data_IF_274336240725
#
_entry.id   IF_274336240725
#
_cell.length_a   1.000
_cell.length_b   1.000
_cell.length_c   1.000
_cell.angle_alpha   90.00
_cell.angle_beta   90.00
_cell.angle_gamma   90.00
#
_symmetry.space_group_name_H-M   'P 1'
#
loop_
_entity.id
_entity.type
_entity.pdbx_description
1 polymer ?
#
# COMPACT_ATOMS: atom_id res chain seq x y z
N UNK A 1 59.93 -6.46 -68.13
CA UNK A 1 59.79 -7.36 -66.86
C UNK A 1 59.20 -6.11 -66.12
N UNK A 2 58.03 -6.08 -65.37
CA UNK A 2 57.49 -5.18 -64.62
C UNK A 2 56.90 -6.08 -63.49
N UNK A 3 57.16 -5.45 -62.40
CA UNK A 3 56.68 -6.38 -61.55
C UNK A 3 55.49 -5.87 -60.72
N UNK A 4 54.16 -6.15 -60.81
CA UNK A 4 53.36 -5.36 -60.00
C UNK A 4 52.86 -5.72 -58.90
N UNK A 5 53.16 -4.72 -57.86
CA UNK A 5 53.43 -4.45 -56.12
C UNK A 5 51.62 -4.87 -55.93
N UNK A 6 51.04 -5.65 -55.47
CA UNK A 6 49.85 -5.75 -54.82
C UNK A 6 50.21 -5.56 -53.52
N UNK A 7 49.41 -4.33 -53.02
CA UNK A 7 48.89 -3.89 -51.97
C UNK A 7 47.84 -4.29 -51.03
N UNK A 8 47.54 -5.48 -50.20
CA UNK A 8 46.08 -5.73 -49.76
C UNK A 8 46.19 -5.01 -48.29
N UNK A 9 45.04 -4.42 -48.66
CA UNK A 9 44.68 -3.33 -47.29
C UNK A 9 43.86 -4.26 -46.44
N UNK A 10 44.31 -4.27 -45.14
CA UNK A 10 43.20 -5.21 -44.04
C UNK A 10 42.82 -4.01 -43.55
N UNK A 11 41.85 -4.14 -44.06
CA UNK A 11 40.77 -3.08 -43.08
C UNK A 11 40.47 -3.54 -42.35
N UNK A 12 40.61 -3.42 -40.96
CA UNK A 12 39.63 -3.89 -39.47
C UNK A 12 38.74 -3.07 -39.00
N UNK A 13 37.91 -3.53 -39.70
CA UNK A 13 36.46 -3.44 -39.37
C UNK A 13 36.40 -3.93 -37.53
N UNK A 14 36.88 -2.53 -36.42
CA UNK A 14 36.03 -2.73 -35.09
C UNK A 14 34.87 -2.86 -35.42
N UNK A 15 34.01 -4.60 -34.99
CA UNK A 15 32.90 -4.66 -34.57
C UNK A 15 32.61 -4.19 -32.99
N UNK A 16 32.18 -2.88 -32.80
CA UNK A 16 31.47 -2.76 -31.43
C UNK A 16 30.55 -3.76 -31.60
N UNK A 17 31.04 -5.06 -30.56
CA UNK A 17 30.01 -6.16 -29.95
C UNK A 17 29.71 -4.80 -28.99
N UNK A 18 28.59 -4.03 -29.26
CA UNK A 18 27.51 -3.80 -28.14
C UNK A 18 26.95 -5.51 -27.17
N UNK A 19 27.79 -5.71 -25.82
CA UNK A 19 27.16 -6.75 -25.38
C UNK A 19 26.26 -5.90 -24.91
N UNK A 20 24.60 -7.13 -25.58
CA UNK A 20 23.73 -7.15 -24.91
C UNK A 20 23.43 -7.05 -23.41
N UNK A 21 23.52 -6.32 -22.64
CA UNK A 21 23.42 -6.71 -21.15
C UNK A 21 21.91 -7.34 -21.28
N UNK A 22 21.81 -8.47 -20.78
CA UNK A 22 20.30 -9.47 -20.44
C UNK A 22 19.65 -8.52 -19.94
N UNK A 23 18.59 -8.63 -20.44
CA UNK A 23 17.40 -7.82 -19.19
C UNK A 23 17.16 -8.54 -18.21
N UNK A 24 17.30 -8.11 -17.10
CA UNK A 24 16.65 -8.40 -15.99
C UNK A 24 15.68 -8.27 -15.57
N UNK A 25 15.18 -9.48 -15.09
CA UNK A 25 13.58 -9.25 -15.27
C UNK A 25 12.73 -9.51 -13.45
N UNK A 26 12.44 -8.28 -12.48
CA UNK A 26 11.98 -8.43 -11.45
C UNK A 26 10.69 -8.23 -11.00
N UNK A 27 9.78 -9.23 -10.45
CA UNK A 27 8.50 -9.19 -10.16
C UNK A 27 8.02 -8.18 -8.73
N UNK A 28 6.75 -7.97 -9.09
CA UNK A 28 6.34 -6.95 -8.38
C UNK A 28 4.63 -7.47 -8.00
N UNK A 29 4.08 -7.68 -7.01
CA UNK A 29 3.06 -8.17 -6.32
C UNK A 29 2.08 -6.94 -5.78
N UNK A 30 0.86 -7.19 -5.84
CA UNK A 30 -0.08 -6.17 -4.79
C UNK A 30 -1.48 -7.70 -4.90
N UNK A 31 -2.46 -7.37 -3.51
CA UNK A 31 -3.23 -7.95 -2.97
C UNK A 31 -4.54 -7.63 -3.60
N UNK A 32 -4.70 -6.60 -4.43
CA UNK A 32 -5.82 -5.96 -5.40
C UNK A 32 -5.75 -6.35 -6.91
N UNK A 33 -6.84 -6.36 -7.22
CA UNK A 33 -6.97 -6.49 -8.88
C UNK A 33 -6.26 -5.02 -9.51
N UNK A 34 -5.78 -5.27 -11.19
CA UNK A 34 -5.14 -4.56 -11.83
C UNK A 34 -5.89 -3.30 -12.03
N UNK A 35 -6.95 -2.69 -11.95
CA UNK A 35 -7.27 -1.84 -12.64
C UNK A 35 -8.52 -1.36 -11.21
N UNK A 36 -7.72 -1.02 -10.15
CA UNK A 36 -7.50 -0.25 -8.91
C UNK A 36 -6.46 0.22 -8.71
N UNK A 37 -6.56 1.29 -7.76
CA UNK A 37 -5.42 2.37 -7.39
C UNK A 37 -3.94 1.95 -7.20
N UNK A 38 -3.50 0.79 -6.84
CA UNK A 38 -2.15 0.01 -6.59
C UNK A 38 -1.94 -0.18 -7.77
N UNK A 39 -3.22 -1.08 -8.64
CA UNK A 39 -2.72 -1.60 -9.71
C UNK A 39 -2.15 -0.77 -10.74
N UNK A 40 -2.91 0.51 -10.53
CA UNK A 40 -2.36 1.89 -11.98
C UNK A 40 -1.28 1.74 -11.25
N UNK A 41 -0.56 1.89 -9.75
CA UNK A 41 0.73 2.47 -9.01
C UNK A 41 1.53 1.50 -10.15
N UNK A 42 1.74 0.04 -10.05
CA UNK A 42 2.70 -0.70 -10.47
C UNK A 42 2.47 -0.91 -11.98
N UNK A 43 1.73 -0.34 -12.42
CA UNK A 43 1.65 -0.40 -13.82
C UNK A 43 2.52 0.64 -14.63
N UNK A 44 2.52 1.71 -13.42
CA UNK A 44 2.69 2.86 -13.99
C UNK A 44 4.77 2.62 -13.54
N UNK A 45 4.81 1.96 -12.17
CA UNK A 45 6.07 2.34 -12.36
C UNK A 45 6.69 0.75 -12.57
N UNK A 46 6.73 -0.26 -13.35
CA UNK A 46 7.06 -0.74 -14.60
C UNK A 46 7.45 -0.20 -15.91
N UNK A 47 6.57 0.42 -16.20
CA UNK A 47 7.03 1.15 -17.66
C UNK A 47 7.92 2.35 -17.37
N UNK A 48 8.09 3.09 -16.22
CA UNK A 48 9.06 4.08 -15.94
C UNK A 48 10.53 3.31 -15.61
N UNK A 49 10.42 1.82 -15.02
CA UNK A 49 11.64 1.55 -14.93
C UNK A 49 12.37 1.30 -16.04
N UNK A 50 11.08 0.31 -17.02
CA UNK A 50 11.58 -0.15 -18.31
C UNK A 50 12.40 1.03 -19.21
N UNK A 51 11.52 2.07 -19.00
CA UNK A 51 12.08 3.12 -20.18
C UNK A 51 13.31 4.08 -19.20
N UNK A 52 13.43 4.05 -17.79
CA UNK A 52 14.59 5.06 -17.47
C UNK A 52 15.78 4.01 -17.16
N UNK A 53 15.49 2.65 -17.23
CA UNK A 53 16.82 1.82 -17.55
C UNK A 53 17.78 1.07 -18.81
N UNK A 54 16.31 2.04 -19.72
CA UNK A 54 16.74 1.71 -20.92
C UNK A 54 16.58 0.22 -21.72
N UNK A 55 15.64 -0.15 -20.88
CA UNK A 55 15.26 -1.97 -21.13
C UNK A 55 16.40 -2.92 -20.22
N UNK A 56 16.78 -2.41 -19.24
CA UNK A 56 17.76 -3.18 -18.48
C UNK A 56 17.12 -3.94 -17.82
N UNK A 57 16.24 -3.21 -17.40
CA UNK A 57 15.23 -3.56 -16.26
C UNK A 57 13.92 -4.01 -16.28
N UNK A 58 12.86 -5.16 -16.84
CA UNK A 58 11.60 -5.27 -16.91
C UNK A 58 11.09 -5.85 -15.15
N UNK A 59 9.88 -5.11 -14.93
CA UNK A 59 9.17 -5.68 -14.08
C UNK A 59 8.03 -5.98 -14.70
N UNK A 60 7.98 -7.04 -13.79
CA UNK A 60 6.50 -8.29 -14.00
C UNK A 60 5.76 -8.10 -13.06
N UNK A 61 4.64 -7.09 -12.82
CA UNK A 61 3.38 -7.19 -12.26
C UNK A 61 2.39 -8.62 -11.82
N UNK A 62 2.05 -8.66 -10.49
CA UNK A 62 1.54 -9.86 -10.51
C UNK A 62 0.30 -9.46 -9.16
N UNK A 63 -0.86 -9.66 -9.69
CA UNK A 63 -2.05 -9.16 -9.35
C UNK A 63 -3.04 -9.60 -7.92
N UNK A 64 -3.93 -9.13 -7.68
CA UNK A 64 -5.17 -10.29 -6.45
C UNK A 64 -4.15 -10.95 -6.02
N UNK A 65 -3.24 -11.05 -5.47
CA UNK A 65 -2.57 -11.43 -4.52
C UNK A 65 -2.09 -13.18 -5.15
N UNK A 66 -2.05 -13.26 -6.80
CA UNK A 66 -1.11 -14.29 -7.39
C UNK A 66 0.02 -14.94 -6.56
N UNK A 67 0.92 -14.17 -5.97
CA UNK A 67 2.02 -14.04 -5.38
C UNK A 67 1.77 -14.60 -3.76
N UNK A 68 0.57 -14.46 -3.22
CA UNK A 68 0.30 -14.43 -1.78
C UNK A 68 -0.59 -12.73 -1.53
N UNK A 69 -0.80 -13.15 0.08
CA UNK A 69 -1.31 -11.52 0.79
C UNK A 69 -0.61 -10.44 0.94
N UNK A 70 -0.67 -9.52 1.47
CA UNK A 70 -0.27 -8.60 1.82
C UNK A 70 1.35 -8.80 2.39
N UNK A 71 1.07 -9.73 3.71
CA UNK A 71 2.16 -9.83 5.10
C UNK A 71 2.99 -11.24 3.83
N UNK A 72 2.76 -12.29 3.01
CA UNK A 72 3.26 -13.09 2.11
C UNK A 72 4.36 -12.66 1.47
N UNK A 73 3.59 -11.35 0.84
CA UNK A 73 4.22 -10.38 -0.25
C UNK A 73 5.77 -9.78 0.66
N UNK A 74 5.48 -9.19 1.48
CA UNK A 74 6.93 -8.73 2.43
C UNK A 74 7.32 -9.41 2.68
N UNK A 75 7.02 -10.87 3.59
CA UNK A 75 7.83 -11.79 3.83
C UNK A 75 8.62 -12.11 2.39
N UNK A 76 8.22 -12.42 1.37
CA UNK A 76 8.60 -13.14 0.26
C UNK A 76 10.06 -12.05 -0.08
N UNK A 77 9.76 -10.61 -0.32
CA UNK A 77 10.48 -9.57 -0.50
C UNK A 77 11.59 -9.60 0.92
N UNK A 78 11.25 -9.03 1.99
CA UNK A 78 12.36 -9.47 2.96
C UNK A 78 13.51 -10.55 3.01
N UNK A 79 12.85 -11.78 2.03
CA UNK A 79 13.87 -13.23 1.80
C UNK A 79 14.30 -13.11 0.78
N UNK A 80 14.33 -11.97 -0.09
CA UNK A 80 14.63 -11.76 -1.30
C UNK A 80 14.28 -12.80 -2.65
N UNK A 81 12.96 -13.56 -2.00
CA UNK A 81 12.23 -14.52 -3.30
C UNK A 81 11.23 -14.01 -3.99
N UNK A 82 11.22 -12.49 -3.95
CA UNK A 82 10.49 -11.61 -4.16
C UNK A 82 11.75 -10.40 -4.28
N UNK A 83 10.99 -9.78 -5.53
CA UNK A 83 12.27 -8.60 -5.72
C UNK A 83 10.97 -7.04 -5.40
N UNK A 84 10.26 -6.73 -5.03
CA UNK A 84 9.27 -5.63 -5.18
C UNK A 84 7.86 -5.91 -4.50
N UNK A 85 7.49 -5.40 -3.90
CA UNK A 85 5.64 -5.51 -3.56
C UNK A 85 5.08 -3.93 -3.44
N UNK A 86 3.90 -3.54 -3.87
CA UNK A 86 3.49 -2.41 -3.39
C UNK A 86 1.88 -2.83 -2.50
N UNK A 87 2.21 -2.51 -1.56
CA UNK A 87 0.99 -2.83 -0.10
C UNK A 87 0.74 -1.98 0.72
N UNK A 88 0.10 -1.98 1.49
CA UNK A 88 -0.90 -1.18 2.55
C UNK A 88 0.19 -1.12 3.14
N UNK A 89 -0.17 -0.26 4.49
CA UNK A 89 1.52 -0.35 5.34
C UNK A 89 0.00 -1.63 6.67
N UNK A 90 -0.52 -2.13 6.36
CA UNK A 90 -1.61 -2.94 7.52
C UNK A 90 -0.57 -3.85 7.65
N UNK A 91 -0.18 -4.98 6.84
CA UNK A 91 1.10 -6.28 7.48
C UNK A 91 2.77 -5.55 7.94
N UNK A 92 2.92 -4.18 7.47
CA UNK A 92 4.17 -3.73 7.75
C UNK A 92 4.71 -3.60 9.41
N UNK A 93 3.94 -3.21 9.68
CA UNK A 93 4.07 -3.60 11.48
C UNK A 93 4.76 -4.74 11.89
N UNK A 94 4.99 -5.82 11.23
CA UNK A 94 5.11 -6.94 11.33
C UNK A 94 6.34 -7.00 11.23
N UNK A 95 7.06 -6.32 10.39
CA UNK A 95 8.44 -6.32 9.81
C UNK A 95 9.08 -4.96 10.45
N UNK A 96 8.14 -3.68 10.38
CA UNK A 96 8.92 -2.59 10.53
C UNK A 96 8.24 -2.19 11.47
N UNK A 97 8.46 -1.95 13.18
CA UNK A 97 8.03 -1.83 13.91
C UNK A 97 7.63 -0.33 14.23
N UNK A 98 8.46 0.21 13.52
CA UNK A 98 8.29 2.07 13.98
C UNK A 98 7.06 2.69 13.12
N UNK A 99 6.40 1.75 11.85
CA UNK A 99 5.70 2.40 10.86
C UNK A 99 4.37 2.02 11.56
N UNK A 100 4.26 1.41 12.88
CA UNK A 100 2.88 1.57 13.26
C UNK A 100 2.34 2.38 14.18
N UNK A 101 3.38 3.65 13.92
CA UNK A 101 2.21 4.77 14.65
C UNK A 101 1.58 5.43 13.58
N UNK A 102 2.20 5.21 12.26
CA UNK A 102 1.18 5.79 11.62
C UNK A 102 -0.62 4.97 11.68
N UNK A 103 -0.91 4.13 11.73
CA UNK A 103 -2.12 3.28 11.85
C UNK A 103 -2.60 3.86 12.99
N UNK A 104 -2.31 4.56 13.82
CA UNK A 104 -3.14 5.09 14.93
C UNK A 104 -4.11 5.96 14.89
N UNK A 105 -6.03 5.13 14.96
CA UNK A 105 -7.00 5.98 14.46
C UNK A 105 -6.73 7.91 14.47
N UNK A 106 -7.97 8.29 13.92
CA UNK A 106 -7.66 9.28 13.87
C UNK A 106 -6.34 10.55 14.43
N UNK A 107 -5.33 10.07 13.67
CA UNK A 107 -4.06 10.52 14.15
C UNK A 107 -3.78 11.47 12.65
N UNK A 108 -4.35 11.62 12.14
CA UNK A 108 -4.34 12.35 10.48
C UNK A 108 -5.71 12.89 10.54
N UNK A 109 -5.61 14.46 9.97
CA UNK A 109 -6.78 15.46 10.05
C UNK A 109 -7.62 14.59 8.43
N UNK A 110 -7.12 14.50 7.59
CA UNK A 110 -7.26 14.71 6.64
C UNK A 110 -6.04 14.00 5.39
N UNK A 111 -6.54 13.85 3.99
CA UNK A 111 -5.72 13.05 3.26
C UNK A 111 -4.40 13.94 3.07
N UNK A 112 -4.57 14.97 2.70
CA UNK A 112 -3.79 16.44 2.41
C UNK A 112 -2.31 16.38 3.50
N UNK A 113 -3.17 16.25 5.04
CA UNK A 113 -2.13 16.25 6.30
C UNK A 113 -1.77 15.19 5.85
N UNK A 114 -1.84 13.95 6.04
CA UNK A 114 -1.34 12.42 5.50
C UNK A 114 -0.33 12.75 4.60
N UNK A 115 -0.56 13.20 3.62
CA UNK A 115 0.53 13.22 2.64
C UNK A 115 1.58 14.15 2.92
N UNK A 116 1.39 15.40 3.58
CA UNK A 116 2.46 16.01 3.87
C UNK A 116 3.32 15.28 5.08
N UNK A 117 2.61 14.89 5.70
CA UNK A 117 3.47 14.34 6.88
C UNK A 117 4.27 13.18 6.19
N UNK A 118 3.70 12.25 4.70
CA UNK A 118 4.48 10.93 4.76
C UNK A 118 5.46 11.34 3.38
N UNK A 119 5.14 12.56 2.91
CA UNK A 119 6.26 12.99 1.85
C UNK A 119 7.32 14.16 2.73
N UNK A 120 7.26 14.69 3.57
CA UNK A 120 7.63 15.40 4.42
C UNK A 120 9.37 14.33 5.22
N UNK A 121 9.78 15.27 6.50
CA UNK A 121 11.24 14.71 7.00
C UNK A 121 10.42 13.26 8.10
N UNK A 122 9.32 13.41 8.75
CA UNK A 122 8.81 12.53 9.62
C UNK A 122 8.67 10.79 8.24
N UNK A 123 7.64 11.12 7.32
CA UNK A 123 7.72 9.93 6.47
C UNK A 123 9.11 9.81 5.87
N UNK A 124 9.91 10.60 5.45
CA UNK A 124 11.50 9.96 4.89
C UNK A 124 12.11 9.56 5.85
N UNK A 125 12.42 9.97 7.24
CA UNK A 125 13.37 9.29 8.46
C UNK A 125 12.48 7.95 7.92
N UNK A 126 10.89 7.75 8.35
CA UNK A 126 10.40 6.24 8.33
C UNK A 126 11.25 5.53 7.39
N UNK A 127 11.02 5.89 6.20
CA UNK A 127 11.43 5.06 4.82
C UNK A 127 12.82 4.12 5.19
N UNK A 128 13.95 5.16 5.66
CA UNK A 128 15.24 5.19 6.36
C UNK A 128 15.20 3.57 7.49
N UNK A 129 14.05 3.54 7.93
CA UNK A 129 13.95 2.88 9.07
C UNK A 129 13.73 0.66 8.32
N UNK A 130 13.07 0.70 7.43
CA UNK A 130 13.28 0.00 6.12
C UNK A 130 14.48 -0.95 6.21
N UNK A 131 15.43 -0.19 5.76
CA UNK A 131 16.59 -0.27 5.06
C UNK A 131 17.79 -1.83 6.25
N UNK A 132 17.29 -1.34 7.55
CA UNK A 132 17.77 -2.29 9.19
C UNK A 132 17.00 -3.56 8.79
N UNK A 133 15.59 -3.72 8.06
CA UNK A 133 15.33 -5.01 8.29
C UNK A 133 15.06 -5.50 6.85
N UNK A 134 15.95 -5.30 6.30
CA UNK A 134 16.14 -6.31 4.96
C UNK A 134 15.55 -5.76 3.54
N UNK A 135 14.59 -4.57 3.57
CA UNK A 135 14.29 -3.98 2.63
C UNK A 135 14.42 -2.59 2.17
N UNK A 136 14.35 -1.91 1.13
CA UNK A 136 14.42 -0.58 -0.06
C UNK A 136 13.46 0.01 0.50
N UNK A 137 12.92 0.82 1.03
CA UNK A 137 11.40 1.38 0.65
C UNK A 137 11.10 2.75 0.13
N UNK A 138 10.90 2.51 -1.38
CA UNK A 138 11.11 3.47 -2.55
C UNK A 138 10.22 5.10 -2.69
N UNK A 139 9.00 4.18 -2.19
CA UNK A 139 8.32 5.72 -1.94
C UNK A 139 7.10 5.65 -0.90
N UNK A 140 6.63 5.97 -0.09
CA UNK A 140 4.92 6.27 0.36
C UNK A 140 3.73 6.38 -0.92
N UNK A 141 3.15 5.26 -0.87
CA UNK A 141 1.70 5.80 -1.31
C UNK A 141 0.53 6.20 -0.52
N UNK A 142 -0.56 5.34 -1.17
CA UNK A 142 -1.70 5.79 -0.60
C UNK A 142 -2.58 4.35 -0.88
N UNK A 143 -3.60 3.74 -0.26
CA UNK A 143 -4.39 3.06 0.53
C UNK A 143 -5.76 3.69 0.34
N UNK A 144 -5.43 4.97 0.76
CA UNK A 144 -6.82 5.50 1.36
C UNK A 144 -7.57 5.76 2.85
N UNK A 145 -8.56 6.69 3.06
CA UNK A 145 -9.34 6.43 4.34
C UNK A 145 -10.27 5.55 4.48
N UNK A 146 -10.04 5.00 5.84
CA UNK A 146 -11.03 3.27 5.87
C UNK A 146 -11.98 3.90 6.57
N UNK A 147 -12.94 3.06 5.70
CA UNK A 147 -14.70 3.00 6.36
C UNK A 147 -15.05 1.42 6.84
N UNK A 148 -15.84 1.02 7.49
CA UNK A 148 -16.63 0.07 8.03
C UNK A 148 -17.67 -0.14 7.12
N UNK A 149 -17.90 -1.59 6.49
CA UNK A 149 -18.56 -2.01 5.65
C UNK A 149 -19.26 -3.52 7.06
N UNK A 150 -20.94 -3.79 6.74
CA UNK A 150 -21.00 -4.72 7.51
C UNK A 150 -22.56 -5.18 7.09
N UNK A 151 -22.83 -6.65 6.77
CA UNK A 151 -24.25 -6.76 6.53
C UNK A 151 -25.55 -6.78 7.46
N UNK A 152 -25.42 -6.49 8.78
CA UNK A 152 -25.89 -6.71 9.77
C UNK A 152 -26.88 -5.29 9.93
N UNK A 153 -26.13 -4.17 10.09
CA UNK A 153 -26.56 -3.34 10.31
C UNK A 153 -26.39 -1.65 10.37
N UNK A 154 -26.81 -0.38 10.48
CA UNK A 154 -26.10 0.63 10.51
C UNK A 154 -25.26 0.89 11.75
N UNK A 155 -24.02 1.84 11.35
CA UNK A 155 -23.14 2.32 12.54
C UNK A 155 -22.83 3.64 12.39
N UNK A 156 -23.58 4.39 13.21
CA UNK A 156 -23.68 5.81 13.35
C UNK A 156 -22.73 6.11 14.73
N UNK A 157 -22.46 5.47 15.85
CA UNK A 157 -21.41 5.48 16.90
C UNK A 157 -21.28 4.33 16.95
N UNK A 158 -20.29 4.47 17.45
CA UNK A 158 -19.07 2.89 18.37
C UNK A 158 -20.30 1.88 18.89
N UNK A 159 -21.11 2.37 19.59
CA UNK A 159 -22.01 1.51 20.44
C UNK A 159 -22.58 0.38 19.39
N UNK A 160 -22.95 1.23 18.30
CA UNK A 160 -23.54 -0.11 16.98
C UNK A 160 -22.70 -1.06 16.88
N UNK A 161 -21.23 -0.88 16.73
CA UNK A 161 -20.02 -2.16 16.54
C UNK A 161 -20.31 -2.90 17.36
N UNK A 162 -20.78 -2.47 18.78
CA UNK A 162 -20.40 -3.72 19.91
C UNK A 162 -20.91 -5.25 19.00
N UNK A 163 -20.07 -6.20 19.34
CA UNK A 163 -20.07 -7.75 18.83
C UNK A 163 -19.72 -8.06 17.60
N UNK A 164 -20.68 -6.89 16.65
CA UNK A 164 -19.91 -7.53 15.47
C UNK A 164 -18.93 -7.95 15.15
N UNK A 165 -18.26 -9.34 14.28
CA UNK A 165 -17.35 -10.36 13.77
C UNK A 165 -16.88 -9.45 12.77
N UNK A 166 -15.63 -8.16 12.80
CA UNK A 166 -15.17 -7.71 11.38
C UNK A 166 -13.58 -8.74 11.39
N UNK A 167 -13.52 -8.57 10.17
CA UNK A 167 -12.17 -8.89 9.39
C UNK A 167 -11.36 -7.72 9.90
N UNK A 168 -10.32 -8.02 10.31
CA UNK A 168 -9.04 -6.71 10.25
C UNK A 168 -7.98 -7.18 9.23
N UNK A 169 -7.10 -6.29 9.22
CA UNK A 169 -5.75 -6.68 8.45
C UNK A 169 -5.20 -7.20 9.67
N UNK A 170 -3.82 -7.80 9.72
CA UNK A 170 -2.92 -8.47 10.65
C UNK A 170 -2.22 -7.41 10.71
N UNK A 171 -2.70 -6.22 11.73
CA UNK A 171 -2.06 -5.16 12.30
C UNK A 171 -2.62 -5.05 14.04
N UNK A 172 -1.46 -5.18 14.27
CA UNK A 172 -2.05 -5.02 16.04
C UNK A 172 -2.41 -3.43 16.71
N UNK A 173 -2.05 -2.87 16.01
CA UNK A 173 -3.09 -1.52 16.47
C UNK A 173 -3.96 -1.34 15.92
N UNK A 174 -4.51 -1.85 14.65
CA UNK A 174 -5.76 -2.07 14.46
C UNK A 174 -6.65 -2.94 15.10
N UNK A 175 -5.65 -4.26 15.60
CA UNK A 175 -6.66 -4.98 16.22
C UNK A 175 -7.01 -4.56 17.95
N UNK A 176 -5.97 -3.98 18.32
CA UNK A 176 -6.05 -3.00 19.88
C UNK A 176 -6.95 -2.21 19.83
N UNK A 177 -7.11 -1.54 18.51
CA UNK A 177 -8.01 -0.29 18.29
C UNK A 177 -9.57 -0.53 18.08
N UNK A 178 -9.82 -1.65 17.31
CA UNK A 178 -11.10 -2.24 17.57
C UNK A 178 -11.72 -3.15 18.64
N UNK A 179 -10.83 -3.67 19.02
CA UNK A 179 -11.38 -4.18 20.44
C UNK A 179 -11.39 -3.37 21.43
N UNK A 180 -11.12 -2.18 21.36
CA UNK A 180 -11.39 -1.12 22.45
C UNK A 180 -12.74 -0.55 21.79
N UNK A 181 -13.58 -0.72 20.21
CA UNK A 181 -14.66 -0.52 20.24
C UNK A 181 -15.77 -1.29 20.02
N UNK A 182 -15.12 -2.42 20.68
CA UNK A 182 -16.12 -3.55 21.41
C UNK A 182 -16.10 -4.50 20.26
N UNK A 183 -15.79 -4.49 18.68
CA UNK A 183 -15.79 -5.37 17.87
C UNK A 183 -14.40 -6.87 18.64
N UNK A 184 -15.46 -7.90 17.72
CA UNK A 184 -14.79 -8.97 17.76
C UNK A 184 -13.93 -9.40 16.30
N UNK A 185 -12.85 -8.69 16.60
CA UNK A 185 -11.85 -8.94 15.25
C UNK A 185 -11.51 -10.43 15.21
N UNK A 186 -11.34 -10.74 13.77
CA UNK A 186 -10.96 -11.55 13.15
C UNK A 186 -9.66 -11.21 12.25
N UNK A 187 -8.42 -11.39 12.37
CA UNK A 187 -7.36 -10.72 11.52
C UNK A 187 -7.44 -12.01 10.54
N UNK A 188 -7.09 -11.75 9.42
CA UNK A 188 -7.30 -12.28 8.00
C UNK A 188 -6.29 -11.56 6.79
N UNK A 189 -5.58 -12.38 6.26
CA UNK A 189 -5.17 -12.06 4.41
C UNK A 189 -5.97 -11.53 3.99
N UNK A 190 -5.71 -10.72 2.65
CA UNK A 190 -6.71 -9.67 1.99
C UNK A 190 -8.01 -11.06 1.26
N UNK A 191 -6.76 -12.19 0.54
CA UNK A 191 -7.47 -12.64 -0.35
C UNK A 191 -8.86 -13.51 -0.07
N UNK A 192 -8.65 -13.38 1.15
CA UNK A 192 -9.86 -14.33 2.13
C UNK A 192 -10.76 -14.05 2.17
N UNK A 193 -11.40 -12.87 2.14
CA UNK A 193 -11.97 -11.45 3.00
C UNK A 193 -13.02 -11.79 2.18
N UNK A 194 -13.42 -11.46 0.68
CA UNK A 194 -14.80 -11.70 -0.25
C UNK A 194 -15.03 -12.95 0.43
N UNK A 195 -14.58 -13.65 0.31
CA UNK A 195 -15.34 -15.36 0.58
C UNK A 195 -15.84 -15.72 2.10
N UNK A 196 -14.93 -14.61 2.62
CA UNK A 196 -15.32 -15.43 4.81
C UNK A 196 -16.92 -14.02 4.61
N UNK A 197 -16.87 -12.87 3.91
CA UNK A 197 -18.23 -11.95 4.01
C UNK A 197 -19.37 -12.83 3.50
N UNK A 198 -19.08 -13.46 2.60
CA UNK A 198 -19.95 -14.85 1.59
C UNK A 198 -20.73 -15.54 1.91
N UNK A 199 -20.25 -16.18 3.16
CA UNK A 199 -20.03 -17.24 3.81
C UNK A 199 -20.55 -16.48 5.08
N UNK A 200 -20.36 -15.31 5.76
CA UNK A 200 -20.87 -14.90 7.10
C UNK A 200 -19.92 -15.05 8.33
N UNK A 201 -18.74 -15.18 7.81
CA UNK A 201 -17.89 -16.24 8.36
C UNK A 201 -17.32 -14.53 9.42
N UNK A 202 -17.54 -14.03 8.80
CA UNK A 202 -17.30 -12.19 9.50
C UNK A 202 -18.43 -11.66 8.69
N UNK A 203 -19.19 -10.92 9.89
CA UNK A 203 -20.55 -9.81 9.63
C UNK A 203 -19.83 -8.81 8.68
N UNK A 204 -18.61 -7.91 8.96
CA UNK A 204 -17.87 -6.69 7.82
C UNK A 204 -16.44 -6.83 8.40
N UNK A 205 -16.12 -5.88 7.44
CA UNK A 205 -14.41 -5.53 7.14
C UNK A 205 -14.64 -3.80 7.32
N UNK A 206 -13.40 -3.47 6.97
CA UNK A 206 -13.26 -2.04 7.20
C UNK A 206 -12.40 -1.61 5.91
N UNK A 207 -12.23 -0.81 4.77
CA UNK A 207 -10.93 -0.73 3.76
C UNK A 207 -11.81 1.06 3.43
N UNK A 208 -10.57 1.44 2.35
CA UNK A 208 -10.84 2.66 1.79
C UNK A 208 -11.66 2.31 0.57
N UNK A 209 -12.87 3.65 0.07
CA UNK A 209 -13.90 3.25 -0.91
C UNK A 209 -13.41 2.01 -2.29
N UNK A 210 -11.87 2.86 -2.66
CA UNK A 210 -10.84 2.20 -3.44
C UNK A 210 -11.10 0.56 -3.83
N UNK A 211 -10.90 0.10 -2.50
CA UNK A 211 -10.73 -1.47 -2.04
C UNK A 211 -12.52 -1.73 -2.27
N UNK A 212 -13.27 -1.07 -1.67
CA UNK A 212 -14.50 -1.54 -1.49
C UNK A 212 -15.02 -2.01 -2.82
N UNK A 213 -14.74 -1.42 -3.79
CA UNK A 213 -15.72 -1.06 -4.92
C UNK A 213 -14.51 -2.10 -5.92
N UNK A 214 -13.56 -2.03 -5.95
CA UNK A 214 -12.30 -3.17 -6.57
C UNK A 214 -12.37 -4.08 -6.15
N UNK A 215 -12.76 -4.69 -5.24
CA UNK A 215 -12.79 -6.63 -4.10
C UNK A 215 -14.80 -6.31 -4.55
N UNK A 216 -15.39 -5.61 -4.73
CA UNK A 216 -17.12 -6.27 -5.33
C UNK A 216 -17.64 -6.26 -3.88
N UNK A 217 -17.16 -5.42 -2.62
CA UNK A 217 -18.01 -5.78 -1.74
C UNK A 217 -19.14 -5.50 -1.76
N UNK A 218 -19.50 -4.60 -2.41
CA UNK A 218 -20.84 -4.05 -2.67
C UNK A 218 -22.01 -5.22 -3.02
N UNK A 219 -21.32 -6.75 -2.86
CA UNK A 219 -22.00 -7.97 -3.45
C UNK A 219 -22.50 -8.49 -2.09
N UNK A 220 -21.78 -8.67 -0.92
CA UNK A 220 -21.62 -9.39 -0.12
C UNK A 220 -21.80 -8.44 1.61
N UNK A 221 -21.78 -7.04 1.35
CA UNK A 221 -22.30 -6.44 2.29
C UNK A 221 -23.02 -5.17 2.63
N UNK A 222 -23.94 -4.81 3.08
CA UNK A 222 -25.12 -4.50 2.72
C UNK A 222 -25.01 -2.79 3.19
N UNK A 223 -24.15 -2.15 4.65
CA UNK A 223 -24.22 -0.69 5.05
C UNK A 223 -22.73 -0.43 4.63
N UNK A 224 -22.45 0.84 4.76
CA UNK A 224 -21.16 1.35 4.61
C UNK A 224 -21.47 2.56 5.30
N UNK A 225 -20.65 2.95 6.65
CA UNK A 225 -20.47 3.91 7.33
C UNK A 225 -19.36 4.54 7.36
N UNK A 226 -19.38 5.87 6.76
CA UNK A 226 -18.51 6.42 6.50
C UNK A 226 -17.61 6.98 8.03
N UNK A 227 -16.90 6.47 8.37
CA UNK A 227 -15.92 6.37 9.96
C UNK A 227 -14.93 7.08 9.31
N UNK A 228 -14.09 7.09 8.69
CA UNK A 228 -12.68 7.45 8.41
C UNK A 228 -11.80 7.66 9.43
N UNK A 229 -12.12 6.57 10.55
CA UNK A 229 -11.36 5.86 11.67
C UNK A 229 -9.91 5.66 11.41
N UNK A 230 -9.21 5.91 9.98
CA UNK A 230 -7.73 5.63 10.18
C UNK A 230 -7.52 6.10 8.40
N UNK A 231 -6.24 6.85 8.33
CA UNK A 231 -5.72 7.11 6.83
C UNK A 231 -4.47 5.69 6.97
N UNK A 232 -4.76 4.84 5.61
CA UNK A 232 -3.96 3.81 5.62
C UNK A 232 -3.04 4.40 4.20
N UNK A 233 -1.68 4.40 4.58
CA UNK A 233 -0.50 4.85 3.48
C UNK A 233 -0.68 3.43 2.98
N UNK A 234 0.39 3.50 1.31
CA UNK A 234 0.81 2.52 1.16
C UNK A 234 1.99 2.53 1.04
N UNK A 235 3.01 1.51 0.41
CA UNK A 235 4.30 1.91 0.33
C UNK A 235 4.61 1.05 -0.85
N UNK A 236 5.98 1.47 -1.70
CA UNK A 236 7.03 0.52 -2.73
C UNK A 236 7.89 0.00 -1.55
N UNK A 237 7.84 -1.15 -1.54
CA UNK A 237 9.51 -1.88 -0.78
C UNK A 237 9.81 -3.15 -2.10
N UNK A 238 11.20 -2.86 -1.62
CA UNK A 238 11.94 -3.60 -2.69
C UNK A 238 13.32 -4.44 -1.73
N UNK A 239 13.82 -5.79 -2.07
CA UNK A 239 14.86 -6.75 -1.61
C UNK A 239 15.52 -5.48 -1.47
N UNK A 240 16.39 -5.54 -0.01
CA UNK A 240 17.46 -4.43 0.21
C UNK A 240 18.40 -5.06 -0.55
N UNK A 241 19.02 -6.57 -0.93
CA UNK A 241 20.11 -6.79 -1.59
C UNK A 241 20.28 -7.24 -2.67
N UNK A 242 18.95 -6.60 -3.84
CA UNK A 242 18.66 -6.64 -5.10
C UNK A 242 18.72 -4.78 -5.32
N UNK A 243 18.34 -4.41 -4.41
CA UNK A 243 18.20 -2.51 -4.40
C UNK A 243 19.98 -2.31 -4.49
N UNK A 244 20.41 -2.99 -3.71
CA UNK A 244 22.10 -2.41 -3.31
C UNK A 244 22.85 -2.73 -4.61
N UNK A 245 22.47 -4.04 -5.31
CA UNK A 245 23.23 -4.64 -6.88
C UNK A 245 22.89 -3.30 -7.98
N UNK A 246 21.65 -2.25 -7.67
CA UNK A 246 21.94 -1.70 -8.98
C UNK A 246 22.69 -0.35 -8.72
N UNK A 247 22.83 0.36 -10.01
CA UNK A 247 24.00 1.32 -10.11
C UNK A 247 23.27 2.68 -9.47
N UNK A 248 24.61 3.38 -9.56
CA UNK A 248 23.15 4.74 -8.78
C UNK A 248 22.72 5.26 -9.63
N UNK A 249 22.80 5.12 -10.97
CA UNK A 249 21.47 5.54 -11.92
C UNK A 249 20.24 4.68 -11.67
N UNK A 250 20.50 3.40 -11.96
CA UNK A 250 19.35 2.78 -11.58
C UNK A 250 18.88 2.74 -10.31
N UNK A 251 19.10 2.59 -8.94
CA UNK A 251 17.92 3.24 -7.82
C UNK A 251 17.95 4.46 -7.96
N UNK A 252 18.32 5.77 -8.75
CA UNK A 252 17.21 6.68 -8.87
C UNK A 252 16.43 6.58 -9.72
N UNK A 253 16.56 5.69 -10.63
CA UNK A 253 15.32 5.97 -11.67
C UNK A 253 14.44 4.72 -11.03
N UNK A 254 14.48 3.58 -10.40
CA UNK A 254 13.52 3.12 -9.43
C UNK A 254 12.85 3.98 -8.73
N UNK A 255 13.56 4.68 -8.02
CA UNK A 255 12.90 6.11 -7.23
C UNK A 255 12.44 7.16 -7.83
N UNK A 256 12.62 6.81 -8.67
CA UNK A 256 11.65 8.12 -9.29
C UNK A 256 10.45 7.53 -10.14
N UNK A 257 10.70 6.41 -10.07
CA UNK A 257 9.69 5.41 -11.13
C UNK A 257 8.65 5.66 -9.95
N UNK A 258 8.77 5.14 -8.44
CA UNK A 258 8.11 4.68 -7.51
C UNK A 258 7.19 6.11 -7.56
N UNK A 259 7.90 7.25 -7.33
CA UNK A 259 7.03 8.75 -7.26
C UNK A 259 6.32 8.96 -8.53
N UNK A 260 6.27 8.35 -9.38
CA UNK A 260 5.30 8.73 -10.97
C UNK A 260 4.42 7.59 -10.88
N UNK A 261 4.56 6.04 -10.12
CA UNK A 261 3.29 5.59 -9.63
C UNK A 261 2.58 6.41 -8.56
N UNK A 262 3.21 6.48 -7.29
CA UNK A 262 2.54 7.09 -6.38
C UNK A 262 1.55 8.14 -6.59
N UNK A 263 2.21 8.94 -7.86
CA UNK A 263 1.48 10.41 -8.23
C UNK A 263 0.03 9.68 -8.77
N UNK A 264 -0.10 8.75 -9.70
CA UNK A 264 -1.53 8.14 -10.34
C UNK A 264 -2.14 7.38 -9.34
N UNK A 265 -0.94 7.04 -8.49
CA UNK A 265 -2.04 5.86 -7.26
C UNK A 265 -3.01 6.95 -6.78
N UNK A 266 -2.41 8.42 -6.36
CA UNK A 266 -3.76 9.12 -5.23
C UNK A 266 -4.16 9.60 -6.03
N UNK A 267 -4.12 9.76 -7.61
CA UNK A 267 -4.77 10.18 -8.43
C UNK A 267 -6.25 9.44 -8.56
N UNK A 268 -6.23 8.55 -8.45
CA UNK A 268 -7.02 7.45 -8.62
C UNK A 268 -7.80 7.13 -7.34
N UNK A 269 -7.05 7.13 -6.29
CA UNK A 269 -7.69 7.49 -4.67
C UNK A 269 -8.76 8.67 -4.63
N UNK A 270 -8.24 9.93 -4.99
CA UNK A 270 -9.01 11.29 -5.16
C UNK A 270 -10.35 10.81 -5.89
N UNK A 271 -9.88 10.49 -7.13
CA UNK A 271 -11.22 10.00 -8.34
C UNK A 271 -12.21 8.95 -7.35
N UNK A 272 -11.41 7.86 -6.65
CA UNK A 272 -12.78 7.00 -6.20
C UNK A 272 -13.12 7.10 -5.29
N UNK A 273 -12.81 8.05 -4.30
CA UNK A 273 -13.32 8.65 -3.22
C UNK A 273 -14.18 10.21 -3.57
N UNK A 274 -14.09 10.56 -4.83
CA UNK A 274 -15.23 11.42 -5.23
C UNK A 274 -16.88 10.92 -5.78
N UNK A 275 -16.12 9.61 -6.27
CA UNK A 275 -17.45 8.91 -6.51
C UNK A 275 -18.14 7.43 -6.16
N UNK A 276 -17.50 6.96 -5.52
CA UNK A 276 -17.30 6.06 -4.56
C UNK A 276 -18.70 5.66 -3.90
N UNK A 277 -18.82 6.60 -3.06
CA UNK A 277 -20.58 7.03 -2.33
C UNK A 277 -21.46 6.79 -3.34
N UNK A 278 -21.44 7.49 -3.86
CA UNK A 278 -22.34 7.57 -5.12
C UNK A 278 -22.61 6.13 -5.64
N UNK A 279 -21.80 5.14 -6.37
CA UNK A 279 -21.43 4.05 -7.13
C UNK A 279 -22.15 3.15 -5.83
N UNK A 280 -21.67 3.07 -5.16
CA UNK A 280 -21.95 2.23 -4.00
C UNK A 280 -23.09 2.02 -3.33
N UNK A 281 -24.53 3.47 -3.44
CA UNK A 281 -25.49 3.22 -3.32
C UNK A 281 -26.11 3.51 -4.57
N UNK A 282 -25.69 3.38 -5.27
CA UNK A 282 -26.37 2.69 -6.67
C UNK A 282 -26.55 1.47 -6.89
N UNK A 283 -25.75 0.89 -6.35
CA UNK A 283 -24.90 -0.83 -6.49
C UNK A 283 -25.96 -1.44 -4.98
N UNK A 284 -26.52 -0.53 -3.99
CA UNK A 284 -27.91 -1.22 -2.65
C UNK A 284 -27.28 -0.84 -1.60
N UNK A 285 -25.81 -0.54 -1.68
CA UNK A 285 -25.41 -0.25 -0.04
C UNK A 285 -26.39 0.59 0.31
N UNK A 286 -26.90 0.58 1.57
CA UNK A 286 -27.05 1.51 2.27
C UNK A 286 -25.49 2.34 2.97
N UNK A 287 -25.85 3.74 2.70
CA UNK A 287 -24.25 4.02 3.03
C UNK A 287 -24.95 5.56 4.25
N UNK A 288 -23.97 5.19 5.45
CA UNK A 288 -24.69 6.53 6.64
C UNK A 288 -23.40 7.40 6.38
N UNK A 289 -23.79 9.01 6.24
CA UNK A 289 -22.92 10.14 5.76
C UNK A 289 -22.85 10.58 7.50
N UNK A 290 -23.79 10.47 8.35
CA UNK A 290 -23.39 11.06 10.15
C UNK A 290 -23.33 10.26 11.04
N UNK A 291 -21.58 9.95 10.70
CA UNK A 291 -21.51 8.98 11.76
C UNK A 291 -20.70 10.33 12.78
N UNK A 292 -21.14 9.91 14.04
CA UNK A 292 -20.36 10.60 14.79
C UNK A 292 -18.80 10.44 15.48
N UNK A 293 -18.07 10.36 14.44
CA UNK A 293 -16.41 10.43 14.86
C UNK A 293 -15.82 11.19 16.31
N UNK A 294 -16.96 11.77 17.18
CA UNK A 294 -16.41 12.25 18.11
C UNK A 294 -16.20 11.01 19.28
N UNK A 295 -17.44 10.56 19.15
CA UNK A 295 -17.75 9.60 20.26
C UNK A 295 -16.56 8.26 19.98
N UNK A 296 -16.60 8.46 18.57
CA UNK A 296 -15.19 6.55 18.74
C UNK A 296 -13.91 7.41 19.06
N UNK A 297 -13.59 9.01 18.91
CA UNK A 297 -12.36 9.25 19.58
C UNK A 297 -12.12 9.19 20.91
N UNK A 298 -13.39 9.25 21.71
CA UNK A 298 -14.06 9.10 23.26
C UNK A 298 -13.52 7.98 23.64
N UNK A 299 -14.09 6.92 22.79
CA UNK A 299 -14.55 5.93 23.21
C UNK A 299 -12.59 4.72 23.26
N UNK A 300 -12.19 5.39 22.19
CA UNK A 300 -10.84 5.31 22.08
C UNK A 300 -9.89 5.82 23.09
N UNK A 301 -10.06 6.92 23.79
CA UNK A 301 -8.86 7.73 24.81
C UNK A 301 -8.68 5.96 25.73
N UNK A 302 -8.82 5.46 26.03
CA UNK A 302 -8.21 4.18 27.48
C UNK A 302 -6.99 4.11 25.87
N UNK A 303 -7.30 3.47 24.83
CA UNK A 303 -6.28 2.67 24.34
C UNK A 303 -5.08 3.73 23.42
N UNK A 304 -5.76 5.01 22.95
CA UNK A 304 -4.88 5.86 22.50
C UNK A 304 -3.72 6.65 23.72
N UNK A 305 -4.10 6.40 24.40
CA UNK A 305 -3.37 6.34 26.04
C UNK A 305 -1.74 5.48 26.22
N UNK A 306 -2.73 3.92 25.62
CA UNK A 306 -1.60 2.69 25.63
C UNK A 306 -0.49 3.45 24.81
N UNK A 307 -1.47 3.82 23.25
CA UNK A 307 -0.44 4.16 22.40
C UNK A 307 0.82 4.97 22.70
N UNK A 308 0.23 6.15 23.21
CA UNK A 308 1.10 7.08 23.48
C UNK A 308 2.28 7.13 23.93
N UNK A 309 2.07 6.09 25.04
CA UNK A 309 2.98 5.20 25.58
C UNK A 309 3.79 4.64 25.01
N UNK A 310 3.70 3.86 24.25
CA UNK A 310 4.10 3.13 23.07
C UNK A 310 5.40 4.06 21.99
N UNK A 311 4.49 4.78 21.59
CA UNK A 311 5.35 5.38 20.44
C UNK A 311 5.30 6.84 20.73
N UNK A 312 5.64 7.30 21.87
CA UNK A 312 5.75 8.55 22.52
C UNK A 312 4.70 9.73 22.20
N UNK A 313 4.72 10.23 23.32
CA UNK A 313 3.62 11.54 22.93
C UNK A 313 4.31 12.62 22.19
N UNK A 314 5.47 12.83 22.23
CA UNK A 314 5.99 13.62 21.27
C UNK A 314 6.34 13.46 19.87
N UNK A 315 6.11 12.04 19.51
CA UNK A 315 6.48 11.40 18.16
C UNK A 315 5.04 12.33 17.44
N UNK A 316 3.93 11.44 18.30
CA UNK A 316 2.35 11.28 18.15
C UNK A 316 1.97 13.14 17.83
N UNK A 317 2.49 14.06 18.35
CA UNK A 317 2.38 15.32 18.50
C UNK A 317 3.29 16.51 17.35
N UNK A 318 3.96 15.50 16.99
CA UNK A 318 5.14 16.04 16.09
C UNK A 318 4.03 15.79 14.68
N UNK A 319 3.57 14.42 14.09
CA UNK A 319 2.74 13.97 13.29
C UNK A 319 1.61 15.23 13.14
N UNK A 320 0.95 15.29 14.18
CA UNK A 320 -0.07 16.25 14.52
C UNK A 320 -0.14 17.42 13.84
N UNK A 321 1.40 18.13 14.26
CA UNK A 321 2.06 19.76 13.92
C UNK A 321 1.71 19.94 12.62
N UNK A 322 1.84 18.92 11.83
CA UNK A 322 2.16 19.06 10.66
C UNK A 322 1.20 19.88 9.71
N UNK A 323 1.43 20.98 9.28
CA UNK A 323 1.08 21.84 8.60
C UNK A 323 0.07 21.31 6.90
#
# INVERSE_FOLDING_TARGET
MKLSKLVVGLSLALGFVAAASAQTTMRISISVAQNSHQGIAIDTFAKEVEKRTAGRYKIQPFYSGALGGERESVEAVQLGTQELTFTSTGPIPNFVTEARILDVPFLFRDKAHARAVLDGPIGQDLLKKFDAKGFKALAWGENGVRHMTNSKRDVKAPEDLKGLKMRTMENPVHIAAYKGLGIVTTPMAFPEVFTALQQGTVDGQENPLSVIMAAKFDQVQKHLSLTGHVYSPAIFVMNKASFDKLTAADKQAFIDAAKEGVKLNRARVDADDATGVTELRAKGMTVIDNVDKSKFVNMLAPVNAEFEKQFGKANLDAIRAVK
#
